data_IF_336024899546
#
_entry.id   IF_336024899546
#
_cell.length_a   1.000
_cell.length_b   1.000
_cell.length_c   1.000
_cell.angle_alpha   90.00
_cell.angle_beta   90.00
_cell.angle_gamma   90.00
#
_symmetry.space_group_name_H-M   'P 1'
#
loop_
_entity.id
_entity.type
_entity.pdbx_description
1 polymer ?
#
# COMPACT_ATOMS: atom_id res chain seq x y z
N UNK A 1 -20.44 -9.95 30.54
CA UNK A 1 -19.77 -11.15 29.65
C UNK A 1 -19.60 -9.96 28.26
N UNK A 2 -18.52 -9.17 28.01
CA UNK A 2 -18.36 -7.96 27.51
C UNK A 2 -17.82 -8.14 26.31
N UNK A 3 -18.53 -7.93 25.10
CA UNK A 3 -17.88 -8.35 24.02
C UNK A 3 -17.30 -7.34 23.19
N UNK A 4 -15.71 -8.23 23.76
CA UNK A 4 -14.75 -7.18 23.01
C UNK A 4 -14.74 -7.35 21.69
N UNK A 5 -15.29 -6.07 20.80
CA UNK A 5 -15.19 -6.30 19.16
C UNK A 5 -13.67 -6.15 18.57
N UNK A 6 -13.83 -7.30 17.55
CA UNK A 6 -12.68 -7.37 16.43
C UNK A 6 -12.02 -6.13 16.36
N UNK A 7 -12.31 -5.17 16.23
CA UNK A 7 -11.45 -3.87 16.14
C UNK A 7 -10.84 -2.83 17.16
N UNK A 8 -11.10 -3.58 18.13
CA UNK A 8 -10.03 -3.34 19.53
C UNK A 8 -8.54 -3.85 19.19
N UNK A 9 -8.25 -4.31 18.62
CA UNK A 9 -7.17 -5.06 18.13
C UNK A 9 -6.81 -4.46 16.99
N UNK A 10 -7.28 -3.02 16.08
CA UNK A 10 -6.85 -2.62 14.82
C UNK A 10 -6.05 -1.44 15.79
N UNK A 11 -5.87 -1.28 17.08
CA UNK A 11 -5.37 -0.59 17.84
C UNK A 11 -3.71 -1.25 18.01
N UNK A 12 -2.95 -1.09 17.40
CA UNK A 12 -1.24 -0.57 17.75
C UNK A 12 -0.77 -2.12 17.00
N UNK A 13 -0.65 -2.56 15.98
CA UNK A 13 0.50 -3.54 15.37
C UNK A 13 2.16 -3.08 16.18
N UNK A 14 1.95 -3.24 17.39
CA UNK A 14 3.85 -3.33 17.48
C UNK A 14 3.83 -4.33 16.89
N UNK A 15 4.88 -4.30 16.15
CA UNK A 15 5.51 -5.55 15.25
C UNK A 15 6.20 -6.94 16.21
N UNK A 16 5.22 -7.24 16.58
CA UNK A 16 5.59 -8.57 17.80
C UNK A 16 5.37 -9.44 17.32
N UNK A 17 7.22 -9.46 16.30
CA UNK A 17 7.57 -10.84 15.60
C UNK A 17 8.26 -11.84 16.76
N UNK A 18 7.83 -12.95 16.86
CA UNK A 18 8.60 -13.86 17.35
C UNK A 18 10.04 -13.72 16.22
N UNK A 19 10.83 -13.22 17.03
CA UNK A 19 12.09 -12.99 16.01
C UNK A 19 13.08 -14.44 16.24
N UNK A 20 13.47 -15.10 14.81
CA UNK A 20 13.73 -16.28 14.99
C UNK A 20 15.26 -16.09 15.55
N UNK A 21 15.61 -17.10 16.26
CA UNK A 21 17.69 -16.41 16.87
C UNK A 21 18.38 -16.51 15.64
N UNK A 22 19.35 -15.36 15.39
CA UNK A 22 20.31 -15.16 14.26
C UNK A 22 21.03 -16.63 13.95
N UNK A 23 20.62 -17.65 12.97
CA UNK A 23 21.10 -18.66 12.78
C UNK A 23 19.73 -19.68 12.21
N UNK A 24 18.52 -19.59 12.11
CA UNK A 24 17.59 -20.35 11.80
C UNK A 24 17.81 -20.31 10.34
N UNK A 25 18.29 -19.80 9.22
CA UNK A 25 18.75 -19.85 7.79
C UNK A 25 19.56 -20.60 7.70
N UNK A 26 20.42 -21.03 8.32
CA UNK A 26 21.52 -21.85 8.21
C UNK A 26 22.98 -20.83 7.39
N UNK A 27 22.52 -19.92 6.80
CA UNK A 27 23.35 -19.13 6.16
C UNK A 27 25.17 -18.59 6.55
N UNK A 28 24.63 -18.45 8.08
CA UNK A 28 26.01 -18.11 8.90
C UNK A 28 27.15 -19.03 8.90
N UNK A 29 27.03 -20.21 8.31
CA UNK A 29 27.90 -21.61 8.95
C UNK A 29 29.00 -21.50 7.13
N UNK A 30 28.63 -20.99 6.32
CA UNK A 30 29.18 -21.25 4.92
C UNK A 30 29.36 -19.98 4.58
N UNK A 31 29.64 -18.70 5.28
CA UNK A 31 29.81 -17.09 4.52
C UNK A 31 31.19 -16.50 5.41
N UNK A 32 31.93 -15.66 5.17
CA UNK A 32 33.17 -15.69 5.77
C UNK A 32 32.87 -14.35 6.54
N UNK A 33 31.99 -13.71 6.31
CA UNK A 33 31.49 -12.42 7.21
C UNK A 33 30.09 -12.38 7.57
N UNK A 34 29.63 -13.72 8.43
CA UNK A 34 28.08 -14.13 9.18
C UNK A 34 27.76 -12.45 9.71
N UNK A 35 26.47 -12.12 9.46
CA UNK A 35 26.00 -11.38 10.10
C UNK A 35 26.35 -9.82 9.99
N UNK A 36 26.31 -9.36 9.16
CA UNK A 36 27.04 -8.40 8.23
C UNK A 36 26.66 -6.97 8.79
N UNK A 37 26.77 -6.22 9.69
CA UNK A 37 26.33 -4.86 10.38
C UNK A 37 25.87 -3.95 9.05
N UNK A 38 25.23 -2.96 8.94
CA UNK A 38 24.50 -1.55 8.23
C UNK A 38 25.84 -1.14 8.28
N UNK A 39 26.86 -0.50 7.10
CA UNK A 39 27.77 0.32 7.08
C UNK A 39 27.36 1.90 6.15
N UNK A 40 28.51 2.81 6.10
CA UNK A 40 28.38 4.38 6.14
C UNK A 40 27.95 5.20 7.54
N UNK A 41 27.89 6.37 6.51
CA UNK A 41 27.96 7.33 7.53
C UNK A 41 26.12 7.59 7.93
N UNK A 42 25.59 7.80 6.50
CA UNK A 42 24.20 8.10 7.02
C UNK A 42 23.72 9.26 6.92
N UNK A 43 24.80 10.72 6.97
CA UNK A 43 24.71 11.82 7.02
C UNK A 43 23.32 12.50 6.72
N UNK A 44 22.52 12.12 5.06
CA UNK A 44 21.28 12.11 4.91
C UNK A 44 19.99 11.77 5.33
N UNK A 45 20.37 10.49 6.27
CA UNK A 45 19.42 9.18 6.99
C UNK A 45 18.28 8.72 6.09
N UNK A 46 19.13 8.24 5.12
CA UNK A 46 19.12 7.46 4.01
C UNK A 46 19.60 5.81 4.11
N UNK A 47 18.79 4.88 4.06
CA UNK A 47 19.57 3.40 4.38
C UNK A 47 19.41 2.92 2.55
N UNK A 48 20.02 2.41 2.32
CA UNK A 48 20.00 1.68 1.15
C UNK A 48 20.41 0.27 1.60
N UNK A 49 19.18 -0.48 0.88
CA UNK A 49 18.91 -1.96 1.28
C UNK A 49 19.33 -3.02 -0.12
N UNK A 50 20.21 -3.43 -0.02
CA UNK A 50 20.42 -4.83 -1.06
C UNK A 50 19.74 -5.86 -0.95
N UNK A 51 20.07 -7.24 -1.80
CA UNK A 51 19.55 -8.19 -2.09
C UNK A 51 20.16 -9.47 -0.45
N UNK A 52 21.83 -9.14 -1.00
CA UNK A 52 22.62 -10.13 0.01
C UNK A 52 23.63 -9.51 -0.66
N UNK A 53 24.76 -9.77 0.96
CA UNK A 53 26.45 -9.85 0.25
C UNK A 53 26.83 -10.71 -0.99
N UNK A 54 27.58 -10.37 -1.81
CA UNK A 54 28.13 -11.44 -2.97
C UNK A 54 29.54 -11.72 -2.22
N UNK A 55 30.24 -12.16 -3.42
CA UNK A 55 31.65 -12.86 -3.31
C UNK A 55 32.29 -11.44 -2.50
N UNK A 56 32.39 -10.51 -2.71
CA UNK A 56 33.87 -9.69 -2.92
C UNK A 56 33.13 -9.00 -1.21
N UNK A 57 31.74 -8.56 -1.33
CA UNK A 57 31.04 -8.27 0.24
C UNK A 57 31.53 -9.21 1.10
N UNK A 58 31.63 -9.82 1.52
CA UNK A 58 31.69 -11.69 2.09
C UNK A 58 33.29 -11.56 2.40
N UNK A 59 34.31 -11.09 1.70
CA UNK A 59 35.09 -11.47 1.97
C UNK A 59 35.95 -10.16 2.58
N UNK A 60 35.28 -9.02 2.04
CA UNK A 60 35.70 -7.90 2.93
C UNK A 60 34.76 -7.28 4.14
N UNK A 61 33.74 -7.61 4.60
CA UNK A 61 32.53 -7.84 5.36
C UNK A 61 32.27 -6.48 5.13
N UNK A 62 31.76 -5.46 4.33
CA UNK A 62 30.80 -4.00 3.65
C UNK A 62 30.10 -4.72 2.72
N UNK A 63 29.39 -3.57 2.38
CA UNK A 63 27.82 -3.71 1.55
C UNK A 63 28.47 -3.31 0.02
N UNK A 64 28.09 -3.59 -0.93
CA UNK A 64 27.80 -2.63 -2.19
C UNK A 64 29.96 -1.86 -2.43
N UNK A 65 30.44 -3.67 -2.76
CA UNK A 65 31.77 -2.94 -2.92
C UNK A 65 32.22 -3.92 -4.65
N UNK A 66 31.07 -4.51 -4.92
CA UNK A 66 30.94 -5.33 -6.27
C UNK A 66 30.98 -4.20 -7.43
N UNK A 67 30.49 -5.07 -8.51
CA UNK A 67 30.28 -4.36 -9.82
C UNK A 67 29.18 -3.65 -9.70
N UNK A 68 27.88 -3.85 -9.31
CA UNK A 68 26.27 -2.97 -8.54
C UNK A 68 26.77 -2.52 -7.87
N UNK A 69 28.00 -2.37 -6.72
CA UNK A 69 28.04 -1.36 -6.26
C UNK A 69 28.49 -0.23 -6.50
N UNK A 70 29.69 -0.41 -7.59
CA UNK A 70 30.23 0.36 -8.31
C UNK A 70 29.32 1.00 -9.36
N UNK A 71 28.66 0.58 -9.94
CA UNK A 71 27.13 1.06 -10.68
C UNK A 71 27.03 1.79 -10.10
N UNK A 72 26.41 1.43 -9.16
CA UNK A 72 25.35 2.75 -7.97
C UNK A 72 25.94 3.68 -7.42
N UNK A 73 27.74 3.24 -7.25
CA UNK A 73 28.60 4.97 -6.47
C UNK A 73 28.37 5.77 -8.20
N UNK A 74 28.60 5.01 -9.30
CA UNK A 74 29.15 6.58 -9.91
C UNK A 74 27.45 6.85 -10.44
N UNK A 75 26.29 6.36 -10.68
CA UNK A 75 25.16 7.20 -10.22
C UNK A 75 24.83 8.09 -9.32
N UNK A 76 24.65 7.51 -7.98
CA UNK A 76 25.43 8.37 -6.98
C UNK A 76 25.78 9.33 -7.27
N UNK A 77 27.20 9.40 -7.47
CA UNK A 77 27.96 11.04 -7.65
C UNK A 77 27.49 11.51 -8.85
N UNK A 78 26.97 10.72 -10.26
CA UNK A 78 26.16 11.93 -11.12
C UNK A 78 24.98 12.70 -10.37
N UNK A 79 24.10 12.62 -9.38
CA UNK A 79 23.21 13.30 -8.83
C UNK A 79 23.80 13.70 -7.71
N UNK A 80 24.81 13.77 -7.42
CA UNK A 80 25.79 14.92 -6.17
C UNK A 80 25.63 14.38 -4.55
N UNK A 81 25.72 12.49 -4.75
CA UNK A 81 25.35 12.26 -3.62
C UNK A 81 26.66 10.94 -3.02
N UNK A 82 27.29 11.26 -2.26
CA UNK A 82 28.09 9.86 -2.02
C UNK A 82 27.21 9.09 -1.17
N UNK A 83 27.57 7.52 -1.49
CA UNK A 83 27.18 6.50 -1.30
C UNK A 83 27.93 6.07 0.17
N UNK A 84 29.08 6.38 0.38
CA UNK A 84 29.02 6.19 1.81
C UNK A 84 29.05 7.10 2.84
N UNK A 85 28.97 8.63 2.47
CA UNK A 85 29.18 9.41 3.34
C UNK A 85 27.55 9.67 3.48
N UNK A 86 27.16 10.03 2.85
CA UNK A 86 25.34 10.25 2.84
C UNK A 86 24.74 9.31 3.48
N UNK A 87 24.79 7.74 2.92
CA UNK A 87 24.22 6.72 2.89
C UNK A 87 24.31 5.51 4.17
N UNK A 88 23.59 5.09 4.73
CA UNK A 88 23.75 3.45 5.29
C UNK A 88 23.25 2.33 4.43
N UNK A 89 24.32 1.46 4.78
CA UNK A 89 23.92 0.80 3.53
C UNK A 89 23.79 -0.96 4.48
N UNK A 90 22.65 -1.82 3.72
CA UNK A 90 22.40 -3.08 4.18
C UNK A 90 22.14 -3.84 3.26
N UNK A 91 21.71 -5.34 3.56
CA UNK A 91 20.95 -5.91 2.54
C UNK A 91 19.72 -6.72 3.57
N UNK A 92 18.83 -7.35 2.43
CA UNK A 92 17.47 -7.81 2.86
C UNK A 92 18.37 -9.10 3.77
N UNK A 93 19.72 -9.73 2.89
CA UNK A 93 20.11 -11.07 4.00
C UNK A 93 21.26 -10.89 4.69
N UNK A 94 21.56 -10.82 5.95
CA UNK A 94 22.84 -9.92 6.28
C UNK A 94 24.33 -11.41 5.94
N UNK A 95 24.12 -12.04 5.96
CA UNK A 95 24.97 -13.41 5.08
C UNK A 95 24.76 -13.95 3.77
N UNK A 96 26.02 -14.29 3.01
CA UNK A 96 26.03 -14.62 1.44
C UNK A 96 25.89 -16.16 1.51
N UNK A 97 23.93 -15.86 0.74
CA UNK A 97 23.93 -16.93 0.23
C UNK A 97 25.13 -18.23 -0.83
N UNK A 98 25.53 -19.62 -0.43
CA UNK A 98 26.12 -20.27 -1.56
C UNK A 98 26.05 -19.76 -2.65
N UNK A 99 27.19 -19.44 -3.54
CA UNK A 99 27.39 -19.48 -4.79
C UNK A 99 26.81 -18.63 -5.36
N UNK A 100 26.48 -17.27 -4.42
CA UNK A 100 25.21 -16.20 -4.42
C UNK A 100 24.20 -16.18 -5.50
N UNK A 101 23.57 -17.69 -4.99
CA UNK A 101 21.78 -17.73 -5.55
C UNK A 101 20.84 -16.83 -4.87
N UNK A 102 19.92 -16.45 -5.67
CA UNK A 102 18.67 -15.94 -4.72
C UNK A 102 18.27 -16.65 -3.88
N UNK A 103 17.83 -15.37 -2.99
CA UNK A 103 17.80 -15.70 -1.53
C UNK A 103 16.35 -15.97 -1.47
N UNK A 104 15.87 -17.60 -0.60
CA UNK A 104 14.32 -17.60 -0.60
C UNK A 104 13.97 -17.00 0.22
N UNK A 105 12.33 -17.00 0.02
CA UNK A 105 11.26 -16.61 0.80
C UNK A 105 11.67 -16.49 2.62
N UNK A 106 11.76 -18.28 2.91
CA UNK A 106 12.11 -18.41 4.41
C UNK A 106 13.48 -17.47 4.99
N UNK A 107 14.47 -17.25 3.71
CA UNK A 107 15.68 -17.21 4.52
C UNK A 107 15.66 -15.23 4.56
N UNK A 108 14.65 -14.57 3.85
CA UNK A 108 14.40 -13.41 3.87
C UNK A 108 13.61 -13.46 5.26
N UNK A 109 12.87 -14.25 5.28
CA UNK A 109 12.10 -13.70 6.78
C UNK A 109 12.60 -14.07 7.86
N UNK A 110 13.45 -14.99 8.12
CA UNK A 110 14.49 -15.43 8.95
C UNK A 110 14.89 -14.21 9.26
N UNK A 111 15.68 -13.32 8.39
CA UNK A 111 16.89 -12.21 8.22
C UNK A 111 16.04 -11.07 8.52
N UNK A 112 15.10 -11.12 8.33
CA UNK A 112 13.94 -9.30 8.72
C UNK A 112 14.40 -8.83 9.90
N UNK A 113 13.85 -9.73 11.27
CA UNK A 113 14.58 -8.89 12.34
C UNK A 113 16.07 -8.32 12.20
N UNK A 114 16.95 -8.67 11.31
CA UNK A 114 18.38 -8.05 11.45
C UNK A 114 17.93 -6.78 10.50
N UNK A 115 16.84 -6.40 9.80
CA UNK A 115 16.99 -5.57 8.92
C UNK A 115 16.22 -4.34 9.71
N UNK A 116 14.65 -4.85 10.41
CA UNK A 116 14.00 -3.99 11.74
C UNK A 116 15.01 -3.41 12.75
N UNK A 117 15.56 -4.08 13.10
CA UNK A 117 16.70 -3.78 13.89
C UNK A 117 17.48 -2.36 13.18
N UNK A 118 18.35 -2.64 12.61
CA UNK A 118 18.55 -1.33 11.88
C UNK A 118 17.76 -0.70 11.35
N UNK A 119 16.91 -0.67 10.78
CA UNK A 119 15.87 0.63 10.24
C UNK A 119 15.45 1.46 11.86
N UNK A 120 15.09 0.38 12.70
CA UNK A 120 15.21 1.33 14.51
C UNK A 120 16.00 2.03 14.54
N UNK A 121 17.18 1.37 14.99
CA UNK A 121 18.53 2.15 15.47
C UNK A 121 19.07 3.10 14.28
N UNK A 122 19.19 3.29 13.00
CA UNK A 122 19.53 3.99 12.51
C UNK A 122 18.22 5.51 12.41
N UNK A 123 17.31 5.12 12.26
CA UNK A 123 16.05 6.19 12.08
C UNK A 123 16.02 6.66 10.54
N UNK A 124 15.91 5.65 9.55
CA UNK A 124 16.23 6.23 8.17
C UNK A 124 14.85 6.97 8.00
N UNK A 125 15.25 8.22 7.02
CA UNK A 125 13.65 9.02 6.71
C UNK A 125 13.00 8.08 5.31
N UNK A 126 14.63 7.86 4.37
CA UNK A 126 14.00 7.18 3.29
C UNK A 126 14.76 6.13 3.33
N UNK A 127 14.13 4.91 2.81
CA UNK A 127 14.56 3.57 2.74
C UNK A 127 14.60 3.49 1.41
N UNK A 128 15.84 2.85 0.62
CA UNK A 128 15.95 2.97 -1.03
C UNK A 128 15.76 1.12 -1.09
N UNK A 129 14.68 0.66 -1.22
CA UNK A 129 14.87 -0.96 -1.73
C UNK A 129 15.06 -1.25 -3.10
N UNK A 130 16.17 -1.81 -2.91
CA UNK A 130 17.02 -2.52 -4.43
C UNK A 130 16.64 -3.96 -4.92
N UNK A 131 15.74 -3.97 -5.94
CA UNK A 131 14.74 -5.31 -6.38
C UNK A 131 14.06 -5.92 -5.54
N UNK A 132 13.56 -6.89 -5.80
CA UNK A 132 12.18 -7.82 -5.54
C UNK A 132 12.85 -8.21 -3.36
N UNK A 133 14.18 -8.77 -3.64
CA UNK A 133 14.08 -9.28 -2.18
C UNK A 133 14.47 -8.06 -0.93
N UNK A 134 14.68 -7.42 -1.44
CA UNK A 134 14.74 -5.94 -0.58
C UNK A 134 13.74 -5.45 -0.28
N UNK A 135 12.47 -5.24 -1.39
CA UNK A 135 11.35 -5.14 -1.25
C UNK A 135 10.30 -5.90 -0.40
N UNK A 136 10.55 -7.38 -0.36
CA UNK A 136 10.00 -8.61 0.04
C UNK A 136 10.40 -8.43 1.70
N UNK A 137 11.68 -7.91 1.37
CA UNK A 137 11.86 -8.35 3.46
C UNK A 137 11.32 -6.91 4.15
N UNK A 138 10.97 -5.65 3.72
CA UNK A 138 10.51 -4.98 4.24
C UNK A 138 9.06 -4.68 3.76
N UNK A 139 8.72 -4.43 3.04
CA UNK A 139 7.17 -4.88 2.57
C UNK A 139 5.98 -5.91 2.31
N UNK A 140 7.00 -7.08 2.36
CA UNK A 140 6.02 -8.04 2.72
C UNK A 140 5.07 -8.42 4.24
N UNK A 141 5.68 -7.83 5.18
CA UNK A 141 4.51 -8.09 6.67
C UNK A 141 3.85 -7.19 6.32
N UNK A 142 3.71 -5.83 5.46
CA UNK A 142 2.86 -5.07 5.88
C UNK A 142 1.52 -5.15 4.93
N UNK A 143 2.40 -5.77 3.36
CA UNK A 143 1.42 -5.62 2.27
C UNK A 143 0.17 -6.85 2.36
N UNK A 144 1.09 -8.17 3.07
CA UNK A 144 0.49 -9.49 3.52
C UNK A 144 -0.12 -10.39 2.28
N UNK A 145 0.43 -9.75 1.14
CA UNK A 145 -0.12 -10.18 -0.54
C UNK A 145 0.65 -10.72 -1.53
N UNK A 146 0.80 -11.39 -2.51
CA UNK A 146 1.76 -11.36 -3.25
C UNK A 146 2.19 -10.56 -3.65
N UNK A 147 3.43 -10.30 -3.40
CA UNK A 147 4.41 -9.38 -4.45
C UNK A 147 4.74 -9.04 -5.63
N UNK A 148 4.47 -10.26 -6.70
CA UNK A 148 4.31 -9.76 -7.73
C UNK A 148 5.71 -9.50 -8.91
N UNK A 149 5.86 -9.15 -9.71
CA UNK A 149 7.12 -8.45 -10.38
C UNK A 149 7.38 -7.10 -9.61
N UNK A 150 8.62 -6.85 -9.54
CA UNK A 150 9.50 -5.71 -9.51
C UNK A 150 8.99 -4.52 -10.16
N UNK A 151 8.48 -4.56 -11.60
CA UNK A 151 7.89 -3.65 -12.25
C UNK A 151 6.62 -2.79 -11.34
N UNK A 152 5.55 -3.78 -10.68
CA UNK A 152 4.42 -3.07 -9.66
C UNK A 152 5.08 -2.39 -8.82
N UNK A 153 6.78 -2.15 -8.14
CA UNK A 153 6.86 -1.49 -7.12
C UNK A 153 7.75 -0.36 -7.74
N UNK A 154 8.43 -0.18 -8.60
CA UNK A 154 9.52 0.45 -8.73
C UNK A 154 8.62 2.25 -8.84
N UNK A 155 9.38 3.23 -8.10
CA UNK A 155 9.43 4.44 -8.62
C UNK A 155 8.42 4.86 -7.73
N UNK A 156 7.78 3.51 -6.93
CA UNK A 156 6.71 4.78 -5.69
C UNK A 156 7.39 4.90 -4.57
N UNK A 157 6.99 5.93 -3.71
CA UNK A 157 7.79 6.81 -2.70
C UNK A 157 6.26 6.79 -1.64
N UNK A 158 6.58 4.98 -0.87
CA UNK A 158 5.46 4.20 0.51
C UNK A 158 5.76 5.21 1.54
N UNK A 159 4.91 5.50 1.68
CA UNK A 159 4.58 6.31 3.11
C UNK A 159 4.45 5.59 3.97
N UNK A 160 5.94 4.81 4.68
CA UNK A 160 5.69 3.96 5.75
C UNK A 160 5.39 4.27 7.64
N UNK A 161 3.78 4.82 7.33
CA UNK A 161 3.67 5.63 8.40
C UNK A 161 3.67 5.07 9.82
N UNK A 162 4.02 3.97 10.11
CA UNK A 162 4.05 3.02 11.72
C UNK A 162 5.79 2.93 11.56
N UNK A 163 6.32 3.37 10.87
CA UNK A 163 7.66 2.85 10.79
C UNK A 163 8.49 4.55 10.54
N UNK A 164 7.48 5.64 10.49
CA UNK A 164 8.05 7.14 10.13
C UNK A 164 8.45 7.42 9.03
N UNK A 165 9.12 6.81 8.23
CA UNK A 165 10.11 6.95 6.74
C UNK A 165 9.13 6.55 5.54
N UNK A 166 10.09 6.91 4.38
CA UNK A 166 9.19 6.43 2.95
C UNK A 166 10.17 5.32 2.54
N UNK A 167 9.29 4.16 2.41
CA UNK A 167 10.41 2.90 1.07
C UNK A 167 9.80 2.99 0.01
N UNK A 168 10.88 2.99 -0.91
CA UNK A 168 11.57 3.36 -2.59
C UNK A 168 12.13 2.72 -3.04
N UNK A 169 11.21 1.64 -3.87
CA UNK A 169 11.80 0.34 -4.34
C UNK A 169 12.06 1.21 -5.87
N UNK A 170 13.54 0.71 -6.54
CA UNK A 170 13.87 0.66 -7.09
C UNK A 170 14.95 -0.80 -8.10
N UNK A 171 14.89 -0.95 -9.32
CA UNK A 171 15.80 -1.95 -9.56
C UNK A 171 16.83 -2.63 -9.15
N UNK A 172 16.82 -3.39 -9.13
CA UNK A 172 18.55 -4.14 -8.55
C UNK A 172 19.97 -3.36 -9.32
N UNK A 173 21.13 -2.81 -9.23
CA UNK A 173 21.94 -2.32 -9.88
C UNK A 173 22.76 -3.62 -10.62
N UNK A 174 22.73 -4.72 -10.22
CA UNK A 174 23.04 -6.16 -11.28
C UNK A 174 21.97 -6.84 -12.36
N UNK A 175 20.93 -6.01 -12.06
CA UNK A 175 19.63 -6.36 -13.05
C UNK A 175 19.75 -5.65 -14.51
N UNK A 176 20.41 -3.99 -13.67
CA UNK A 176 20.65 -3.18 -14.91
C UNK A 176 21.48 -3.65 -15.79
N UNK A 177 22.86 -4.22 -15.03
CA UNK A 177 24.31 -4.61 -15.64
C UNK A 177 23.85 -5.97 -17.07
N UNK A 178 22.90 -6.37 -16.28
CA UNK A 178 22.45 -7.68 -17.22
C UNK A 178 21.91 -7.57 -18.60
N UNK A 179 20.61 -6.15 -18.24
CA UNK A 179 19.62 -5.84 -19.44
C UNK A 179 20.62 -4.95 -20.10
N UNK A 180 21.67 -4.20 -20.16
CA UNK A 180 22.27 -3.34 -20.93
C UNK A 180 21.62 -2.48 -21.75
N UNK A 181 20.65 -1.99 -20.86
CA UNK A 181 19.53 -1.03 -21.43
C UNK A 181 19.54 0.33 -20.95
N UNK A 182 19.93 1.01 -21.58
CA UNK A 182 19.95 2.74 -21.14
C UNK A 182 18.92 3.41 -20.83
N UNK A 183 17.93 3.27 -21.82
CA UNK A 183 16.19 4.00 -20.71
C UNK A 183 16.23 3.18 -19.56
N UNK A 184 16.22 1.52 -19.47
CA UNK A 184 16.39 1.42 -17.87
C UNK A 184 17.35 2.12 -16.96
N UNK A 185 18.57 2.79 -17.90
CA UNK A 185 19.32 3.38 -16.53
C UNK A 185 19.46 4.52 -16.59
N UNK A 186 18.10 5.40 -17.06
CA UNK A 186 17.68 6.60 -17.17
C UNK A 186 16.57 6.49 -15.92
N UNK A 187 16.07 5.82 -16.12
CA UNK A 187 14.94 5.23 -14.98
C UNK A 187 14.87 4.88 -13.53
N UNK A 188 16.36 4.23 -13.44
CA UNK A 188 17.08 3.71 -12.38
C UNK A 188 17.15 5.32 -11.94
N UNK A 189 18.14 6.61 -12.60
CA UNK A 189 18.68 7.36 -12.01
C UNK A 189 17.44 8.22 -11.35
N UNK A 190 17.12 8.60 -11.91
CA UNK A 190 15.09 9.59 -12.47
C UNK A 190 14.17 8.34 -10.42
N UNK A 191 14.52 7.80 -10.70
CA UNK A 191 13.84 6.67 -9.10
C UNK A 191 14.35 6.92 -7.95
N UNK A 192 15.81 7.14 -8.10
CA UNK A 192 16.73 7.14 -7.18
C UNK A 192 16.63 8.80 -6.67
N UNK A 193 17.17 9.52 -7.64
CA UNK A 193 17.44 11.01 -7.39
C UNK A 193 15.76 11.17 -6.83
N UNK A 194 14.60 11.31 -7.48
CA UNK A 194 13.16 11.62 -6.86
C UNK A 194 13.37 10.86 -5.09
N UNK A 195 13.87 9.60 -5.18
CA UNK A 195 13.74 9.07 -3.21
C UNK A 195 14.50 9.94 -2.65
N UNK A 196 15.42 10.31 -3.16
CA UNK A 196 17.07 10.91 -2.26
C UNK A 196 16.47 12.41 -2.14
N UNK A 197 15.54 13.36 -2.59
CA UNK A 197 15.03 14.27 -2.42
C UNK A 197 14.19 14.48 -1.67
N UNK A 198 13.52 13.08 -1.09
CA UNK A 198 12.38 13.19 -0.31
C UNK A 198 13.06 13.77 1.27
N UNK A 199 12.88 15.18 2.32
CA UNK A 199 13.23 15.73 3.10
C UNK A 199 13.02 15.76 4.35
N UNK A 200 11.40 15.37 4.43
CA UNK A 200 10.37 15.25 4.88
C UNK A 200 9.98 13.71 5.33
N UNK A 201 9.26 13.84 6.54
CA UNK A 201 8.58 12.30 6.94
C UNK A 201 7.34 12.29 6.62
N UNK A 202 6.78 10.89 6.55
CA UNK A 202 5.47 10.39 6.43
C UNK A 202 4.56 11.15 7.61
N UNK A 203 3.51 11.66 7.28
CA UNK A 203 2.00 11.77 8.53
C UNK A 203 2.34 10.91 9.02
N UNK A 204 1.33 11.00 10.78
CA UNK A 204 1.21 10.30 11.43
C UNK A 204 -0.09 9.12 10.79
N UNK A 205 -0.08 7.77 11.44
CA UNK A 205 -1.26 7.02 10.92
C UNK A 205 -2.76 7.66 10.83
N UNK A 206 -3.86 7.11 10.31
CA UNK A 206 -5.04 7.65 10.39
C UNK A 206 -5.24 6.48 11.72
N UNK A 207 -6.58 7.49 12.56
CA UNK A 207 -7.37 6.07 13.27
C UNK A 207 -8.39 5.95 12.51
N UNK A 208 -8.87 5.06 11.82
CA UNK A 208 -9.98 5.08 11.10
C UNK A 208 -11.29 4.58 11.90
N UNK A 209 -11.29 4.41 13.23
CA UNK A 209 -12.26 4.37 14.44
C UNK A 209 -12.72 5.90 14.78
N UNK A 210 -11.98 7.06 14.56
CA UNK A 210 -12.33 8.02 15.23
C UNK A 210 -12.26 8.88 13.58
N UNK A 211 -12.30 8.69 12.59
CA UNK A 211 -12.42 9.61 11.05
C UNK A 211 -13.59 8.70 10.22
N UNK A 212 -13.71 7.41 10.96
CA UNK A 212 -15.10 6.37 9.92
C UNK A 212 -16.46 6.93 10.98
N UNK A 213 -17.72 7.12 10.95
CA UNK A 213 -18.69 7.50 11.77
C UNK A 213 -19.65 6.01 10.91
N UNK A 214 -19.98 5.39 11.78
CA UNK A 214 -20.82 4.05 11.66
C UNK A 214 -21.83 4.51 12.31
N UNK A 215 -23.32 4.43 11.12
CA UNK A 215 -24.39 5.05 12.01
C UNK A 215 -25.02 3.84 11.62
N UNK A 216 -25.60 3.29 12.63
CA UNK A 216 -26.59 2.34 12.29
C UNK A 216 -28.14 2.38 12.32
N UNK A 217 -28.44 3.59 12.63
CA UNK A 217 -29.78 4.05 12.71
C UNK A 217 -30.25 4.79 11.49
N UNK A 218 -30.62 4.64 10.26
CA UNK A 218 -31.22 5.16 8.81
C UNK A 218 -31.23 6.58 8.76
N UNK A 219 -32.30 6.77 10.12
CA UNK A 219 -32.69 8.14 10.40
C UNK A 219 -31.49 9.44 10.14
N UNK A 220 -31.03 8.75 11.31
CA UNK A 220 -29.65 9.53 11.09
C UNK A 220 -28.37 9.57 10.51
N UNK A 221 -28.43 8.38 9.88
CA UNK A 221 -27.79 8.13 8.53
C UNK A 221 -28.19 9.65 7.41
N UNK A 222 -29.27 9.61 7.25
CA UNK A 222 -29.90 9.71 6.69
C UNK A 222 -29.86 11.79 6.51
N UNK A 223 -30.07 12.38 7.98
CA UNK A 223 -29.53 13.26 7.93
C UNK A 223 -28.23 13.89 7.82
N UNK A 224 -26.92 13.28 8.42
CA UNK A 224 -25.63 13.31 7.99
C UNK A 224 -25.69 12.96 6.06
N UNK A 225 -26.58 11.99 5.52
CA UNK A 225 -25.96 12.23 3.91
C UNK A 225 -26.45 13.34 3.45
N UNK A 226 -27.19 14.21 4.02
CA UNK A 226 -28.14 15.54 3.74
C UNK A 226 -26.59 16.61 3.23
N UNK A 227 -25.60 16.25 4.62
CA UNK A 227 -25.34 17.39 5.03
C UNK A 227 -23.64 17.58 3.57
N UNK A 228 -23.84 16.51 2.84
CA UNK A 228 -22.74 15.91 2.12
C UNK A 228 -23.23 16.45 0.38
N UNK A 229 -24.87 17.32 0.43
CA UNK A 229 -25.06 17.67 -0.52
C UNK A 229 -24.62 19.36 -0.77
N UNK A 230 -23.44 19.21 0.21
CA UNK A 230 -23.26 20.62 0.19
C UNK A 230 -21.69 20.78 -0.08
N UNK A 231 -21.17 19.31 -0.49
CA UNK A 231 -19.83 19.63 -0.61
C UNK A 231 -19.28 19.43 -2.10
N UNK A 232 -17.75 20.15 -2.22
CA UNK A 232 -17.63 19.96 -3.76
C UNK A 232 -17.28 18.82 -4.59
N UNK A 233 -16.77 17.97 -3.91
CA UNK A 233 -16.81 16.35 -4.65
C UNK A 233 -16.97 15.12 -3.09
N UNK A 234 -17.23 14.09 -3.87
CA UNK A 234 -17.69 12.87 -2.74
C UNK A 234 -17.16 12.09 -3.69
N UNK A 235 -16.71 11.25 -2.42
CA UNK A 235 -16.43 8.90 -3.15
C UNK A 235 -17.56 8.87 -2.03
N UNK A 236 -17.91 8.32 -2.96
CA UNK A 236 -18.98 6.53 -2.39
C UNK A 236 -18.64 5.02 -2.55
N UNK A 237 -19.07 4.07 -1.72
CA UNK A 237 -18.56 2.96 -2.20
C UNK A 237 -19.80 1.83 -1.53
N UNK A 238 -20.32 0.82 -2.26
CA UNK A 238 -20.99 0.04 -1.85
C UNK A 238 -20.32 -1.65 -1.38
N UNK A 239 -21.03 -1.63 -0.41
CA UNK A 239 -21.34 -3.35 0.03
C UNK A 239 -22.12 -4.00 -0.39
N UNK A 240 -22.08 -5.15 -1.00
CA UNK A 240 -22.82 -5.75 -2.03
C UNK A 240 -23.11 -7.45 -1.77
N UNK A 241 -23.93 -8.24 -1.55
CA UNK A 241 -24.21 -9.77 -1.03
C UNK A 241 -23.50 -10.57 -2.46
N UNK A 242 -23.13 -9.69 -3.26
CA UNK A 242 -22.58 -10.41 -4.72
C UNK A 242 -22.06 -9.45 -5.91
N UNK A 243 -21.34 -9.80 -6.63
CA UNK A 243 -20.41 -9.19 -7.74
C UNK A 243 -21.32 -8.29 -8.93
N UNK A 244 -22.32 -9.14 -9.12
CA UNK A 244 -23.72 -8.54 -10.63
C UNK A 244 -25.02 -8.38 -9.84
N UNK A 245 -25.49 -7.39 -9.63
CA UNK A 245 -26.91 -7.01 -9.58
C UNK A 245 -27.79 -7.91 -10.10
N UNK A 246 -27.38 -8.74 -11.09
CA UNK A 246 -28.44 -9.09 -12.43
C UNK A 246 -29.61 -10.18 -11.72
N UNK A 247 -29.50 -10.83 -10.72
CA UNK A 247 -30.38 -11.88 -9.79
C UNK A 247 -31.06 -11.10 -9.25
N UNK A 248 -32.70 -11.03 -9.21
CA UNK A 248 -33.65 -10.60 -8.71
C UNK A 248 -33.91 -10.64 -7.11
N UNK A 249 -32.58 -11.49 -6.32
CA UNK A 249 -32.61 -11.52 -4.57
C UNK A 249 -31.43 -10.59 -4.45
N UNK A 250 -30.37 -9.88 -5.18
CA UNK A 250 -29.63 -8.82 -5.48
C UNK A 250 -29.67 -7.76 -4.15
N UNK A 251 -28.74 -7.88 -3.28
CA UNK A 251 -29.07 -6.60 -2.50
C UNK A 251 -27.38 -5.59 -2.49
N UNK A 252 -27.63 -4.54 -2.00
CA UNK A 252 -26.81 -3.38 -1.60
C UNK A 252 -26.89 -3.88 0.19
N UNK A 253 -25.92 -4.14 0.93
CA UNK A 253 -26.13 -4.15 2.22
C UNK A 253 -25.34 -3.03 2.63
N UNK A 254 -24.05 -2.23 2.38
CA UNK A 254 -24.25 -1.42 3.25
C UNK A 254 -23.29 -0.22 2.17
N UNK A 255 -23.56 1.29 2.67
CA UNK A 255 -22.97 2.39 1.37
C UNK A 255 -21.91 2.98 2.70
N UNK A 256 -21.05 3.77 1.84
CA UNK A 256 -20.57 4.45 3.00
C UNK A 256 -20.08 6.54 2.06
N UNK A 257 -20.16 7.42 2.77
CA UNK A 257 -19.82 8.51 1.69
C UNK A 257 -18.55 8.59 2.51
N UNK A 258 -17.64 9.73 1.56
CA UNK A 258 -16.70 10.47 1.99
C UNK A 258 -16.35 11.66 1.24
N UNK A 259 -16.11 12.83 1.58
CA UNK A 259 -15.54 14.13 1.47
C UNK A 259 -14.28 14.39 1.45
N UNK A 260 -13.04 13.19 2.43
CA UNK A 260 -11.82 13.30 2.48
C UNK A 260 -11.44 13.69 3.67
N UNK A 261 -12.86 14.06 4.02
CA UNK A 261 -12.24 14.99 5.97
C UNK A 261 -13.83 14.14 6.93
N UNK A 262 -14.70 14.07 6.15
CA UNK A 262 -15.90 13.50 6.77
C UNK A 262 -16.76 12.13 6.17
N UNK A 263 -16.64 11.05 6.77
CA UNK A 263 -16.94 9.67 5.96
C UNK A 263 -18.54 8.80 7.45
N UNK A 264 -19.03 9.01 6.37
CA UNK A 264 -20.15 7.73 6.71
C UNK A 264 -20.35 6.67 6.32
N UNK A 265 -20.51 5.52 7.11
CA UNK A 265 -20.51 4.31 6.88
C UNK A 265 -22.39 3.79 7.45
N UNK A 266 -22.82 3.40 6.61
CA UNK A 266 -24.68 2.92 7.17
C UNK A 266 -24.98 1.49 6.22
N UNK A 267 -25.93 1.40 7.09
CA UNK A 267 -26.77 -0.50 6.37
C UNK A 267 -27.44 0.48 5.40
N UNK A 268 -27.76 -0.15 4.13
CA UNK A 268 -28.61 0.16 3.25
C UNK A 268 -30.28 -0.21 3.08
N UNK A 269 -30.95 0.66 4.27
CA UNK A 269 -31.90 0.84 5.06
C UNK A 269 -32.37 1.69 4.82
N UNK A 270 -33.91 1.78 4.76
CA UNK A 270 -34.80 2.81 5.14
C UNK A 270 -34.60 4.59 4.60
N UNK A 271 -34.69 5.59 5.39
CA UNK A 271 -34.29 6.80 4.97
C UNK A 271 -33.00 7.20 4.56
N UNK A 272 -32.10 6.13 4.95
CA UNK A 272 -30.32 6.25 4.27
C UNK A 272 -30.64 6.39 2.56
N UNK A 273 -31.44 5.31 2.23
CA UNK A 273 -31.54 4.62 0.67
C UNK A 273 -32.18 5.68 0.14
N UNK A 274 -33.15 6.65 0.62
CA UNK A 274 -33.72 8.21 -0.09
C UNK A 274 -32.78 8.78 -0.17
N UNK A 275 -32.18 9.55 1.37
CA UNK A 275 -31.46 10.58 0.99
C UNK A 275 -29.54 10.33 -0.38
N UNK A 276 -29.29 8.92 -0.12
CA UNK A 276 -27.99 8.33 -0.46
C UNK A 276 -28.50 9.03 -2.33
N UNK A 277 -29.79 8.16 -3.15
CA UNK A 277 -30.49 8.17 -3.87
C UNK A 277 -31.00 9.35 -4.62
N UNK A 278 -31.16 10.51 -3.74
CA UNK A 278 -31.00 12.30 -3.59
C UNK A 278 -29.60 12.76 -4.11
N UNK A 279 -28.43 12.47 -2.95
CA UNK A 279 -27.52 12.53 -3.09
C UNK A 279 -26.47 12.02 -4.66
N UNK A 280 -26.50 11.07 -5.29
CA UNK A 280 -26.39 10.55 -6.62
C UNK A 280 -27.33 10.96 -7.49
N UNK A 281 -28.08 11.66 -7.39
CA UNK A 281 -28.86 12.16 -8.58
C UNK A 281 -28.13 13.71 -8.67
N UNK A 282 -27.52 14.65 -7.47
CA UNK A 282 -27.16 15.98 -7.60
C UNK A 282 -26.36 16.31 -8.41
N UNK A 283 -26.25 17.42 -8.57
CA UNK A 283 -24.73 17.77 -9.41
C UNK A 283 -23.45 17.60 -9.02
N UNK A 284 -23.03 17.12 -7.45
CA UNK A 284 -22.01 16.94 -7.12
C UNK A 284 -21.17 16.22 -8.01
N UNK A 285 -19.92 16.36 -7.98
CA UNK A 285 -18.91 14.98 -8.58
C UNK A 285 -18.77 13.95 -8.15
N UNK A 286 -19.04 12.58 -8.44
CA UNK A 286 -18.44 11.66 -7.69
C UNK A 286 -17.89 11.30 -7.56
N UNK A 287 -17.14 10.51 -7.06
CA UNK A 287 -15.50 9.87 -6.94
C UNK A 287 -15.91 8.01 -6.84
N UNK A 288 -15.53 7.30 -7.19
CA UNK A 288 -15.64 5.63 -7.14
C UNK A 288 -14.50 5.05 -7.77
N UNK A 289 -14.15 3.75 -7.35
CA UNK A 289 -13.19 2.71 -8.05
C UNK A 289 -14.52 1.90 -8.62
N UNK A 290 -13.47 1.55 -10.10
CA UNK A 290 -14.52 1.11 -11.21
C UNK A 290 -15.77 0.79 -11.15
N UNK A 291 -15.98 2.41 -11.61
CA UNK A 291 -17.54 3.49 -11.83
C UNK A 291 -18.57 2.58 -12.32
N UNK A 292 -18.46 1.39 -13.05
CA UNK A 292 -19.42 0.20 -13.75
C UNK A 292 -19.65 -0.42 -13.00
N UNK A 293 -19.17 -0.85 -11.55
CA UNK A 293 -19.81 -0.99 -10.32
C UNK A 293 -20.34 -0.56 -9.97
N UNK A 294 -20.69 0.12 -9.55
CA UNK A 294 -21.13 1.53 -8.65
C UNK A 294 -22.88 1.67 -9.41
N UNK A 295 -22.12 2.24 -10.93
CA UNK A 295 -23.27 2.73 -11.79
C UNK A 295 -24.14 1.10 -11.79
N UNK A 296 -24.20 0.33 -12.25
CA UNK A 296 -25.06 -0.79 -12.55
C UNK A 296 -25.45 -1.16 -11.20
N UNK A 297 -25.02 -1.48 -9.81
CA UNK A 297 -25.80 -1.33 -9.20
C UNK A 297 -26.78 -0.17 -8.71
N UNK A 298 -26.38 1.21 -8.66
CA UNK A 298 -27.64 2.15 -8.47
C UNK A 298 -28.42 1.99 -9.71
N UNK A 299 -28.10 1.72 -10.78
CA UNK A 299 -29.60 1.49 -11.95
C UNK A 299 -30.70 0.40 -11.83
N UNK A 300 -30.04 -0.58 -11.14
CA UNK A 300 -30.58 -1.79 -10.88
C UNK A 300 -31.68 -1.71 -9.78
N UNK A 301 -30.54 -0.86 -8.98
CA UNK A 301 -31.57 -0.74 -7.45
C UNK A 301 -32.50 0.30 -7.08
N UNK A 302 -32.16 1.47 -7.91
CA UNK A 302 -32.78 2.31 -7.61
C UNK A 302 -33.19 3.21 -9.38
N UNK A 303 -33.31 2.70 -10.02
CA UNK A 303 -33.97 2.89 -11.39
C UNK A 303 -33.63 3.43 -11.77
N UNK A 304 -31.85 4.96 -11.44
CA UNK A 304 -31.42 5.37 -12.71
C UNK A 304 -29.62 5.51 -12.01
N UNK A 305 -29.34 6.18 -13.46
CA UNK A 305 -27.50 6.38 -13.04
C UNK A 305 -27.38 7.25 -12.01
N UNK A 306 -26.01 7.40 -12.23
CA UNK A 306 -25.42 8.66 -11.16
C UNK A 306 -24.85 9.52 -11.85
N UNK A 307 -25.47 10.62 -11.25
CA UNK A 307 -25.26 12.40 -11.80
C UNK A 307 -23.29 12.41 -11.28
N UNK A 308 -22.71 12.98 -12.92
CA UNK A 308 -21.40 13.77 -13.07
C UNK A 308 -20.33 12.76 -11.99
N UNK A 309 -19.95 11.82 -12.36
CA UNK A 309 -18.57 11.14 -12.23
C UNK A 309 -17.50 11.96 -12.50
N UNK A 310 -16.76 12.03 -11.65
CA UNK A 310 -15.71 12.97 -11.38
C UNK A 310 -14.39 12.18 -11.66
N UNK A 311 -14.23 11.35 -11.55
CA UNK A 311 -12.78 10.12 -11.12
C UNK A 311 -13.35 8.81 -10.81
N UNK A 312 -12.92 7.97 -12.16
CA UNK A 312 -12.69 6.37 -11.70
C UNK A 312 -11.19 6.19 -11.00
N UNK A 313 -10.79 5.84 -10.23
CA UNK A 313 -9.98 5.84 -9.76
C UNK A 313 -8.85 4.43 -9.83
N UNK A 314 -9.07 3.49 -10.58
CA UNK A 314 -8.77 2.27 -10.90
C UNK A 314 -8.67 2.57 -12.90
N UNK A 315 -9.21 3.21 -13.29
CA UNK A 315 -8.69 4.23 -14.95
C UNK A 315 -7.59 5.15 -14.98
N UNK A 316 -7.94 5.99 -13.86
CA UNK A 316 -6.58 6.59 -13.72
C UNK A 316 -5.58 6.04 -12.99
N UNK A 317 -5.21 5.49 -12.15
CA UNK A 317 -4.02 4.50 -12.20
C UNK A 317 -3.59 4.06 -13.21
N UNK A 318 -4.62 3.33 -14.01
CA UNK A 318 -3.95 2.90 -15.19
C UNK A 318 -3.20 3.52 -16.40
N UNK A 319 -4.20 4.58 -16.52
CA UNK A 319 -3.28 6.11 -17.08
C UNK A 319 -1.96 6.55 -16.69
N UNK A 320 -1.87 6.68 -15.20
CA UNK A 320 -0.65 7.01 -15.02
C UNK A 320 0.42 6.24 -14.55
N UNK A 321 0.08 4.82 -14.80
CA UNK A 321 1.13 3.54 -14.59
C UNK A 321 -0.06 2.34 -15.29
N UNK A 322 0.84 1.58 -16.72
CA UNK A 322 0.54 0.51 -17.03
C UNK A 322 0.93 -0.83 -16.50
N UNK A 323 1.59 -0.65 -15.40
CA UNK A 323 2.25 -2.34 -14.87
C UNK A 323 0.58 -2.80 -14.21
N UNK A 324 0.62 -4.25 -14.43
CA UNK A 324 -0.23 -4.99 -13.82
C UNK A 324 -0.01 -5.32 -12.69
N UNK A 325 -1.33 -5.27 -12.29
CA UNK A 325 -1.47 -5.75 -10.50
C UNK A 325 -1.93 -3.93 -9.36
N UNK A 326 -1.81 -2.99 -10.32
CA UNK A 326 -1.46 -1.84 -9.68
C UNK A 326 -2.85 -0.82 -9.00
N UNK A 327 -3.72 -1.23 -10.40
CA UNK A 327 -5.18 -0.41 -10.16
C UNK A 327 -6.06 -0.48 -9.06
N UNK A 328 -6.19 -1.76 -8.01
CA UNK A 328 -6.92 -1.78 -6.76
C UNK A 328 -6.50 -0.42 -5.89
N UNK A 329 -7.66 -0.27 -5.33
CA UNK A 329 -8.00 0.45 -4.03
C UNK A 329 -7.03 0.13 -3.35
N UNK A 330 -6.60 -0.91 -2.68
CA UNK A 330 -5.99 -1.10 -2.04
C UNK A 330 -4.60 -1.09 -1.95
N UNK A 331 -4.11 -1.82 -3.38
CA UNK A 331 -2.77 -1.10 -4.11
C UNK A 331 -2.16 0.70 -3.83
N UNK A 332 -3.02 1.21 -4.32
CA UNK A 332 -3.29 1.97 -4.78
C UNK A 332 -2.60 3.19 -3.18
N UNK A 333 -4.12 2.66 -2.17
CA UNK A 333 -4.19 3.01 -0.92
C UNK A 333 -2.04 2.66 0.01
N UNK A 334 -2.00 1.93 -0.05
CA UNK A 334 -0.81 0.84 0.61
C UNK A 334 0.20 2.02 -0.52
N UNK A 335 0.92 1.95 -1.97
CA UNK A 335 1.23 2.91 -2.29
C UNK A 335 1.60 4.41 -1.99
N UNK A 336 0.54 4.85 -1.73
CA UNK A 336 0.11 6.85 -1.93
C UNK A 336 -0.21 6.94 -0.50
N UNK A 337 -0.64 5.90 0.02
CA UNK A 337 -1.12 6.62 1.46
C UNK A 337 -0.31 6.03 2.35
N UNK A 338 -0.04 4.81 2.30
CA UNK A 338 0.85 4.07 3.22
C UNK A 338 -0.03 3.17 4.04
N UNK A 339 -1.31 3.36 4.10
CA UNK A 339 -2.48 1.88 3.94
C UNK A 339 -2.08 0.80 4.16
N UNK A 340 -1.76 -0.29 5.02
CA UNK A 340 -1.50 -1.64 4.57
C UNK A 340 -2.44 -2.86 4.38
N UNK A 341 -2.53 -3.37 5.01
CA UNK A 341 -3.58 -5.01 4.97
C UNK A 341 -4.66 -4.32 5.41
N UNK A 342 -5.39 -4.03 5.09
CA UNK A 342 -7.01 -4.10 6.32
C UNK A 342 -8.14 -4.70 5.98
N UNK A 343 -8.17 -5.59 4.76
CA UNK A 343 -8.87 -6.41 3.96
C UNK A 343 -9.15 -7.67 4.61
N UNK A 344 -7.87 -8.32 4.80
CA UNK A 344 -7.71 -9.73 4.76
C UNK A 344 -8.73 -10.95 5.80
N UNK A 345 -8.75 -10.16 6.85
CA UNK A 345 -9.84 -10.33 7.69
C UNK A 345 -11.86 -10.75 6.87
N UNK A 346 -12.11 -9.75 5.93
CA UNK A 346 -13.42 -9.60 5.25
C UNK A 346 -12.98 -10.39 3.76
N UNK A 347 -12.10 -10.54 3.50
CA UNK A 347 -12.07 -11.00 2.38
C UNK A 347 -12.75 -12.35 1.48
N UNK A 348 -12.36 -13.19 3.09
CA UNK A 348 -12.85 -14.58 2.73
C UNK A 348 -14.78 -14.77 2.67
N UNK A 349 -15.43 -13.43 2.96
CA UNK A 349 -16.82 -13.19 3.46
C UNK A 349 -17.23 -13.07 1.61
N UNK A 350 -16.11 -11.99 1.05
CA UNK A 350 -16.40 -11.66 -0.31
C UNK A 350 -16.84 -12.82 -1.17
N UNK A 351 -16.03 -13.46 -1.05
CA UNK A 351 -16.15 -15.03 -1.88
C UNK A 351 -16.90 -15.51 -2.39
N UNK A 352 -17.30 -15.99 -3.51
CA UNK A 352 -18.47 -16.35 -4.21
C UNK A 352 -18.50 -17.55 -5.12
N UNK A 353 -19.03 -18.48 -5.44
CA UNK A 353 -18.98 -19.49 -6.32
C UNK A 353 -18.73 -18.99 -7.93
N UNK A 354 -19.64 -17.84 -8.01
CA UNK A 354 -19.60 -17.37 -9.65
C UNK A 354 -19.98 -15.65 -9.05
N UNK A 355 -19.84 -14.91 -10.22
CA UNK A 355 -20.44 -13.29 -10.40
C UNK A 355 -21.76 -13.18 -10.06
N UNK A 356 -22.72 -13.74 -10.30
CA UNK A 356 -24.28 -13.79 -9.62
C UNK A 356 -24.47 -14.58 -8.17
N UNK A 357 -23.68 -15.29 -8.01
CA UNK A 357 -24.06 -16.05 -6.60
C UNK A 357 -23.46 -15.57 -5.47
N UNK A 358 -24.51 -15.77 -4.26
CA UNK A 358 -23.84 -15.10 -3.27
C UNK A 358 -23.22 -15.11 -2.39
N UNK A 359 -22.64 -14.01 -2.22
CA UNK A 359 -21.18 -14.54 -0.97
C UNK A 359 -21.65 -14.47 0.33
N UNK A 360 -21.08 -14.23 1.67
CA UNK A 360 -21.32 -14.42 2.74
C UNK A 360 -21.16 -13.35 4.07
N UNK A 361 -21.32 -12.12 3.00
CA UNK A 361 -20.78 -10.95 3.81
C UNK A 361 -21.95 -10.75 4.64
N UNK A 362 -22.84 -11.56 4.50
CA UNK A 362 -24.20 -11.02 6.22
C UNK A 362 -23.70 -11.75 7.18
N UNK A 363 -22.69 -12.73 7.01
CA UNK A 363 -21.96 -13.29 8.79
C UNK A 363 -20.90 -12.49 8.90
N UNK A 364 -21.26 -11.23 8.42
CA UNK A 364 -19.93 -10.46 9.10
C UNK A 364 -20.46 -9.22 10.17
N UNK A 365 -20.18 -9.15 11.18
CA UNK A 365 -20.67 -8.43 12.12
C UNK A 365 -20.80 -7.16 11.35
N UNK A 366 -21.68 -6.21 11.58
CA UNK A 366 -22.09 -4.76 10.79
C UNK A 366 -21.28 -3.86 11.00
N UNK A 367 -20.52 -3.88 12.37
CA UNK A 367 -19.55 -2.54 13.24
C UNK A 367 -18.37 -2.55 12.01
N UNK A 368 -18.03 -3.91 11.57
CA UNK A 368 -17.16 -4.07 11.01
C UNK A 368 -16.94 -3.85 9.39
N UNK A 369 -18.05 -4.43 9.09
CA UNK A 369 -18.35 -3.92 7.61
C UNK A 369 -18.61 -2.93 7.27
N UNK A 370 -19.27 -2.00 7.87
CA UNK A 370 -18.76 -0.75 8.18
C UNK A 370 -18.03 0.31 8.23
N UNK A 371 -17.21 0.01 9.33
CA UNK A 371 -15.54 0.44 8.93
C UNK A 371 -14.65 -0.06 7.52
N UNK A 372 -15.25 -1.67 7.37
CA UNK A 372 -14.28 -1.43 5.91
C UNK A 372 -15.14 -0.71 4.40
N UNK A 373 -16.16 -0.70 4.74
CA UNK A 373 -16.57 0.07 3.47
C UNK A 373 -16.22 2.04 3.91
N UNK A 374 -16.53 2.40 4.72
CA UNK A 374 -15.91 3.42 5.24
C UNK A 374 -14.69 3.42 5.13
N UNK A 375 -13.68 2.97 5.09
CA UNK A 375 -11.77 3.33 4.41
C UNK A 375 -12.31 2.81 3.10
N UNK A 376 -12.84 2.19 2.52
CA UNK A 376 -12.71 2.50 0.91
C UNK A 376 -13.43 3.31 0.19
N UNK A 377 -14.31 3.93 0.93
CA UNK A 377 -14.90 5.44 0.47
C UNK A 377 -13.95 6.47 0.89
N UNK A 378 -13.17 6.44 1.83
CA UNK A 378 -11.76 7.61 2.16
C UNK A 378 -11.06 7.55 1.69
N UNK A 379 -10.01 6.11 1.28
CA UNK A 379 -9.02 5.85 1.02
C UNK A 379 -9.25 6.23 -0.94
N UNK A 380 -10.00 5.94 -1.49
CA UNK A 380 -10.89 5.72 -2.84
C UNK A 380 -10.87 7.73 -2.91
N UNK A 381 -11.42 8.63 -2.43
CA UNK A 381 -11.32 9.89 -2.23
C UNK A 381 -9.85 10.73 -2.28
N UNK A 382 -8.77 10.19 -1.18
CA UNK A 382 -7.69 10.37 -0.86
C UNK A 382 -6.86 10.03 -2.14
N UNK A 383 -6.79 8.80 -2.66
CA UNK A 383 -6.28 8.45 -4.26
C UNK A 383 -6.81 9.39 -4.86
N UNK A 384 -8.01 9.89 -5.20
CA UNK A 384 -8.46 10.72 -6.52
C UNK A 384 -7.78 12.07 -6.00
N UNK A 385 -7.63 12.34 -5.26
CA UNK A 385 -7.04 13.52 -4.63
C UNK A 385 -5.62 13.61 -5.18
N UNK A 386 -4.45 12.73 -5.06
CA UNK A 386 -3.56 12.36 -5.03
C UNK A 386 -3.37 12.34 -6.51
N UNK A 387 -4.20 11.12 -7.81
CA UNK A 387 -4.01 11.20 -8.83
C UNK A 387 -4.39 12.45 -10.03
N UNK A 388 -5.10 13.20 -9.40
CA UNK A 388 -5.91 14.57 -9.98
C UNK A 388 -4.19 15.44 -10.02
N UNK A 389 -4.13 15.24 -8.70
CA UNK A 389 -2.88 16.67 -8.42
C UNK A 389 -1.86 16.05 -9.53
N UNK A 390 -1.45 14.63 -9.56
CA UNK A 390 -0.35 13.97 -10.55
C UNK A 390 -1.12 14.11 -12.07
N UNK A 391 -1.79 13.92 -12.39
CA UNK A 391 -2.37 14.25 -13.67
C UNK A 391 -2.44 15.93 -14.27
N UNK A 392 -2.27 17.08 -13.14
CA UNK A 392 -2.19 17.85 -13.73
C UNK A 392 -3.88 18.82 -13.62
N UNK A 393 -4.59 18.11 -12.43
CA UNK A 393 -6.55 18.59 -12.71
C UNK A 393 -6.58 19.99 -11.90
N UNK A 394 -7.55 20.25 -11.67
CA UNK A 394 -7.82 21.47 -10.82
C UNK A 394 -8.35 20.95 -9.78
N UNK A 395 -7.66 20.88 -8.20
CA UNK A 395 -8.06 20.37 -7.70
C UNK A 395 -9.43 20.85 -7.08
#
# INVERSE_FOLDING_TARGET
MGNKGFFSSVQQSRLGFAVPRCQACGLSRGCKSPKMKPTGEGKRKVLIVAEAPGADEDKHGTQLIGPAGQLLRDVMEDIGWDLDEDCWKTNALCCRPPDNRPPTKKEIEACRPCLMKAIKELNPRVVVLMGLSAVSSLLGPIWKKDMGAMGRWVGWKIPLRELNLYACPVWHPSYLLRQNNEVLNLWFKRYLESALKIDQRPMKPWDFNQVIFREKDHRKAAKIIRLFCSCEKIAFDYETDRLKPDADDSQIISCAISNGEHTVAYPWVGEAIIETSRLLRSPIPKIAANIKFEERWTRKVLGHGVRNWKRDTMQAAHVLNNEPGITSVKFQAFVRLGVGDYDSHIVPYFKSASSNAPNRIKELNLSDLLLYNGMDALLEFKIAEKQMKEMGDKI
#
